data_IF_795568139971
#
_entry.id   IF_795568139971
#
_cell.length_a   1.000
_cell.length_b   1.000
_cell.length_c   1.000
_cell.angle_alpha   90.00
_cell.angle_beta   90.00
_cell.angle_gamma   90.00
#
_symmetry.space_group_name_H-M   'P 1'
#
loop_
_entity.id
_entity.type
_entity.pdbx_description
1 polymer ?
#
# COMPACT_ATOMS: atom_id res chain seq x y z
N UNK A 1 16.22 1.56 -11.58
CA UNK A 1 16.19 1.79 -10.29
C UNK A 1 17.33 1.40 -9.55
N UNK A 2 17.77 2.01 -8.96
CA UNK A 2 19.16 2.37 -8.32
C UNK A 2 19.52 1.12 -7.22
N UNK A 3 19.74 -0.16 -7.94
CA UNK A 3 20.32 -1.41 -7.25
C UNK A 3 21.11 -1.28 -5.94
N UNK A 4 21.06 -0.23 -5.29
CA UNK A 4 21.86 0.20 -3.94
C UNK A 4 21.10 0.59 -3.12
N UNK A 5 19.90 0.53 -3.22
CA UNK A 5 18.89 1.15 -1.73
C UNK A 5 18.51 -0.34 -1.05
N UNK A 6 18.80 -0.52 -0.34
CA UNK A 6 18.69 -1.73 0.50
C UNK A 6 17.15 -2.00 0.77
N UNK A 7 16.01 -1.00 0.76
CA UNK A 7 14.64 -0.95 0.97
C UNK A 7 14.14 -2.16 -0.39
N UNK A 8 14.91 -2.23 -1.28
CA UNK A 8 14.05 -2.69 -2.42
C UNK A 8 13.87 -3.92 -3.01
N UNK A 9 14.20 -5.25 -2.51
CA UNK A 9 14.29 -5.98 -2.09
C UNK A 9 12.66 -6.25 -1.52
N UNK A 10 12.29 -5.84 -0.25
CA UNK A 10 11.41 -5.33 0.38
C UNK A 10 10.14 -4.75 -0.22
N UNK A 11 10.72 -3.59 -1.11
CA UNK A 11 9.71 -3.33 -1.50
C UNK A 11 8.45 -3.90 -2.89
N UNK A 12 9.95 -4.59 -3.83
CA UNK A 12 9.35 -5.91 -4.82
C UNK A 12 9.01 -6.51 -4.40
N UNK A 13 8.93 -7.40 -2.96
CA UNK A 13 7.86 -8.22 -2.36
C UNK A 13 6.49 -7.50 -1.76
N UNK A 14 6.87 -6.84 -1.51
CA UNK A 14 5.29 -6.06 -1.27
C UNK A 14 4.43 -6.02 -2.54
N UNK A 15 5.16 -5.44 -4.36
CA UNK A 15 5.11 -5.36 -5.36
C UNK A 15 4.20 -6.10 -5.67
N UNK A 16 5.09 -7.84 -5.51
CA UNK A 16 4.33 -9.21 -6.18
C UNK A 16 3.25 -9.11 -5.40
N UNK A 17 3.06 -9.50 -4.28
CA UNK A 17 1.85 -9.88 -3.21
C UNK A 17 0.61 -9.15 -3.51
N UNK A 18 0.89 -7.71 -3.95
CA UNK A 18 -0.51 -6.78 -4.40
C UNK A 18 -0.62 -6.81 -5.25
N UNK A 19 -0.41 -8.06 -6.56
CA UNK A 19 0.12 -7.94 -7.88
C UNK A 19 0.22 -9.07 -8.22
N UNK A 20 -0.71 -10.07 -7.53
CA UNK A 20 -0.65 -11.50 -7.95
C UNK A 20 -0.76 -11.47 -9.70
N UNK A 21 -0.53 -12.34 -10.20
CA UNK A 21 -0.66 -13.43 -11.52
C UNK A 21 -2.09 -13.74 -12.09
N UNK A 22 -2.81 -14.26 -11.05
CA UNK A 22 -4.35 -14.42 -10.97
C UNK A 22 -4.95 -14.25 -9.28
N UNK A 23 -5.50 -12.58 -9.42
CA UNK A 23 -6.36 -12.30 -8.57
C UNK A 23 -7.57 -13.52 -8.16
N UNK A 24 -8.30 -14.51 -9.13
CA UNK A 24 -9.18 -15.07 -8.52
C UNK A 24 -8.82 -16.17 -7.72
N UNK A 25 -7.23 -16.37 -8.38
CA UNK A 25 -6.44 -17.36 -7.33
C UNK A 25 -6.38 -16.93 -6.17
N UNK A 26 -6.43 -15.75 -5.75
CA UNK A 26 -5.36 -14.79 -4.69
C UNK A 26 -6.32 -15.38 -2.92
N UNK A 27 -5.29 -15.38 -2.33
CA UNK A 27 -6.00 -15.33 -1.11
C UNK A 27 -5.45 -13.88 -0.20
N UNK A 28 -6.71 -13.39 0.42
CA UNK A 28 -6.61 -11.77 0.11
C UNK A 28 -6.77 -11.50 1.93
N UNK A 29 -6.53 -10.57 1.96
CA UNK A 29 -6.75 -9.50 3.74
C UNK A 29 -7.32 -8.73 2.94
N UNK A 30 -9.07 -8.30 2.99
CA UNK A 30 -10.08 -7.14 3.14
C UNK A 30 -10.21 -6.19 3.90
N UNK A 31 -9.75 -5.03 3.85
CA UNK A 31 -9.81 -3.96 5.06
C UNK A 31 -11.50 -3.21 4.27
N UNK A 32 -12.49 -3.94 5.58
CA UNK A 32 -13.74 -3.04 5.31
C UNK A 32 -14.22 -1.63 6.78
N UNK A 33 -12.97 -1.40 7.15
CA UNK A 33 -13.50 -0.92 8.40
C UNK A 33 -13.64 0.74 7.95
N UNK A 34 -14.53 1.36 8.96
CA UNK A 34 -14.68 2.51 8.48
C UNK A 34 -13.80 3.61 9.16
N UNK A 35 -12.63 3.65 8.94
CA UNK A 35 -11.73 4.42 9.64
C UNK A 35 -11.56 5.78 8.87
N UNK A 36 -12.01 5.95 7.41
CA UNK A 36 -12.48 7.46 7.30
C UNK A 36 -11.84 8.50 8.36
N UNK A 37 -12.48 8.91 9.27
CA UNK A 37 -12.81 9.84 9.97
C UNK A 37 -11.39 9.96 11.22
N UNK A 38 -10.62 9.48 10.95
CA UNK A 38 -9.03 9.34 11.30
C UNK A 38 -8.28 10.38 10.60
N UNK A 39 -7.24 11.04 11.31
CA UNK A 39 -6.11 11.75 10.47
C UNK A 39 -5.21 11.14 9.75
N UNK A 40 -4.39 12.17 8.52
CA UNK A 40 -3.83 11.09 7.39
C UNK A 40 -2.86 10.41 7.97
N UNK A 41 -2.18 10.77 9.21
CA UNK A 41 -1.00 10.22 9.72
C UNK A 41 -1.28 9.02 10.00
N UNK A 42 -2.65 9.04 10.78
CA UNK A 42 -3.03 7.68 11.73
C UNK A 42 -3.72 6.66 10.88
N UNK A 43 -3.97 6.94 9.35
CA UNK A 43 -4.64 6.01 8.35
C UNK A 43 -3.61 5.60 7.56
N UNK A 44 -2.22 6.24 7.38
CA UNK A 44 -1.22 5.56 6.94
C UNK A 44 -0.64 4.75 7.87
N UNK A 45 -0.31 5.00 8.84
CA UNK A 45 0.09 3.96 10.31
C UNK A 45 -1.01 2.65 10.35
N UNK A 46 -2.58 2.62 10.15
CA UNK A 46 -3.42 1.17 9.85
C UNK A 46 -3.19 0.77 8.29
N UNK A 47 -2.85 1.30 7.15
CA UNK A 47 -2.54 0.58 6.63
C UNK A 47 -1.24 0.00 6.35
N UNK A 48 0.09 0.47 6.72
CA UNK A 48 1.28 -0.29 6.70
C UNK A 48 1.04 -1.06 7.50
N UNK A 49 0.53 -1.13 8.55
CA UNK A 49 -0.09 -2.42 9.70
C UNK A 49 -0.57 -3.77 9.39
N UNK A 50 -1.76 -3.52 8.65
CA UNK A 50 -2.05 -4.13 7.75
C UNK A 50 -1.59 -4.46 6.55
N UNK A 51 -0.70 -3.87 6.00
CA UNK A 51 0.15 -4.33 4.77
C UNK A 51 1.15 -5.69 4.86
N UNK A 52 1.20 -4.80 6.91
CA UNK A 52 2.09 -6.11 7.28
C UNK A 52 1.73 -7.25 7.60
N UNK A 53 0.81 -7.35 7.94
CA UNK A 53 -0.18 -8.91 8.13
C UNK A 53 -0.54 -9.33 7.17
N UNK A 54 -0.68 -8.46 5.89
CA UNK A 54 -0.85 -8.92 4.61
C UNK A 54 0.51 -10.30 4.17
N UNK A 55 1.39 -9.35 4.55
CA UNK A 55 2.80 -9.71 3.69
C UNK A 55 3.17 -11.31 4.58
N UNK A 56 2.92 -10.99 6.05
CA UNK A 56 3.58 -11.83 6.89
C UNK A 56 2.02 -13.24 6.62
N UNK A 57 1.00 -13.16 6.17
CA UNK A 57 0.08 -13.99 6.00
C UNK A 57 0.18 -14.61 4.42
N UNK A 58 1.13 -14.02 3.48
CA UNK A 58 1.05 -14.60 2.11
C UNK A 58 -0.29 -13.85 1.62
N UNK A 59 -0.69 -12.81 1.68
CA UNK A 59 -1.95 -12.26 1.10
C UNK A 59 -1.95 -10.79 0.80
N UNK A 60 -2.70 -10.81 -0.26
CA UNK A 60 -2.91 -9.59 -0.86
C UNK A 60 -3.63 -9.00 -0.19
N UNK A 61 -3.40 -7.65 0.26
CA UNK A 61 -3.70 -6.49 0.45
C UNK A 61 -5.05 -5.61 0.03
N UNK A 62 -6.27 -5.62 0.50
CA UNK A 62 -6.85 -4.83 -0.38
C UNK A 62 -8.16 -4.23 0.69
N UNK A 63 -8.07 -2.74 0.42
CA UNK A 63 -9.39 -1.52 1.09
C UNK A 63 -10.11 -1.43 0.15
N UNK A 64 -11.35 -2.36 0.57
CA UNK A 64 -12.59 -2.17 -0.17
C UNK A 64 -13.55 -0.53 -0.82
N UNK A 65 -12.85 0.45 0.39
CA UNK A 65 -13.41 1.52 0.11
C UNK A 65 -12.32 2.02 -1.03
N UNK A 66 -10.60 1.98 -0.85
CA UNK A 66 -10.24 1.98 -2.15
C UNK A 66 -9.95 1.20 -3.31
N UNK A 67 -10.46 0.21 -3.48
CA UNK A 67 -10.81 -0.52 -4.38
C UNK A 67 -11.67 -0.13 -5.41
N UNK A 68 -13.04 0.45 -4.58
CA UNK A 68 -14.52 0.53 -5.35
C UNK A 68 -14.29 1.69 -5.80
N UNK A 69 -13.53 2.48 -5.54
CA UNK A 69 -13.71 3.91 -5.51
C UNK A 69 -12.51 4.78 -5.65
N UNK A 70 -12.08 5.68 -6.73
CA UNK A 70 -10.51 6.70 -6.75
C UNK A 70 -10.31 7.49 -5.80
N UNK A 71 -11.65 7.60 -4.55
CA UNK A 71 -11.26 9.33 -4.16
C UNK A 71 -11.10 8.56 -2.56
N UNK A 72 -10.67 7.31 -2.25
CA UNK A 72 -10.14 7.04 -0.63
C UNK A 72 -8.44 7.60 -0.45
N UNK A 73 -7.89 7.05 -2.09
CA UNK A 73 -6.52 7.67 -1.40
C UNK A 73 -6.59 9.07 -2.70
N UNK A 74 -5.46 9.82 -2.10
CA UNK A 74 -5.40 10.97 -3.03
C UNK A 74 -5.68 10.87 -4.20
N UNK A 75 -6.39 11.34 -5.45
CA UNK A 75 -6.09 10.86 -6.78
C UNK A 75 -4.58 10.96 -7.33
N UNK A 76 -3.61 11.08 -6.57
CA UNK A 76 -1.96 11.22 -6.91
C UNK A 76 -1.60 9.86 -6.81
N UNK A 77 -2.34 8.71 -5.65
CA UNK A 77 -1.60 7.92 -5.48
C UNK A 77 -1.78 6.83 -6.28
N UNK A 78 -0.68 5.41 -6.67
CA UNK A 78 -1.29 4.52 -7.59
C UNK A 78 -2.12 3.49 -7.15
N UNK A 79 -3.21 2.59 -7.82
CA UNK A 79 -3.69 1.70 -6.86
C UNK A 79 -3.01 0.81 -6.16
N UNK A 80 -2.79 0.31 -4.76
CA UNK A 80 -2.38 -0.73 -4.38
C UNK A 80 -2.49 -1.99 -4.42
N UNK A 81 -3.45 -2.66 -5.38
CA UNK A 81 -3.51 -3.91 -5.93
C UNK A 81 -3.59 -3.57 -7.26
N UNK A 82 -3.50 -5.33 -8.14
CA UNK A 82 -4.38 -4.96 -9.21
C UNK A 82 -5.47 -5.50 -9.30
N UNK A 83 -5.92 -6.46 -8.08
CA UNK A 83 -7.21 -7.08 -8.04
C UNK A 83 -8.71 -6.14 -7.85
N UNK A 84 -9.28 -6.12 -8.87
CA UNK A 84 -10.53 -5.52 -8.50
C UNK A 84 -11.44 -5.98 -7.40
N UNK A 85 -12.72 -5.54 -7.45
CA UNK A 85 -13.95 -5.03 -6.27
C UNK A 85 -14.71 -6.32 -6.88
N UNK A 86 -14.64 -6.83 -8.18
CA UNK A 86 -15.39 -7.88 -8.24
C UNK A 86 -14.54 -9.30 -8.24
N UNK A 87 -13.08 -9.37 -8.00
CA UNK A 87 -12.38 -10.39 -7.66
C UNK A 87 -12.03 -10.46 -6.08
N UNK A 88 -12.08 -9.32 -5.43
CA UNK A 88 -12.40 -9.21 -4.04
C UNK A 88 -13.65 -10.02 -3.64
N UNK A 89 -15.32 -9.44 -4.31
CA UNK A 89 -15.94 -10.09 -3.84
C UNK A 89 -16.03 -11.80 -4.13
N UNK A 90 -15.64 -12.37 -5.18
CA UNK A 90 -15.63 -13.56 -5.27
C UNK A 90 -14.64 -14.16 -4.39
N UNK A 91 -13.81 -13.52 -4.04
CA UNK A 91 -12.44 -14.25 -2.98
C UNK A 91 -13.82 -14.39 -1.77
N UNK A 92 -14.31 -13.32 -1.06
CA UNK A 92 -15.14 -13.82 -0.05
C UNK A 92 -16.78 -14.40 -0.22
N UNK A 93 -16.84 -15.00 -1.20
CA UNK A 93 -17.90 -16.03 -1.46
C UNK A 93 -17.33 -17.30 -1.11
N UNK A 94 -15.80 -17.58 -1.90
CA UNK A 94 -15.33 -18.56 -2.12
C UNK A 94 -14.28 -18.91 -0.90
N UNK A 95 -14.32 -17.85 0.37
CA UNK A 95 -13.83 -18.45 1.60
C UNK A 95 -12.30 -18.30 1.80
N UNK A 96 -11.63 -17.07 0.29
CA UNK A 96 -10.16 -16.73 0.37
C UNK A 96 -10.16 -15.52 0.97
N UNK A 97 -11.05 -14.86 1.27
CA UNK A 97 -10.63 -13.45 1.89
C UNK A 97 -10.72 -13.43 3.15
N UNK A 98 -9.89 -12.61 3.83
CA UNK A 98 -10.13 -12.53 5.77
C UNK A 98 -10.60 -11.17 6.01
N UNK A 99 -11.97 -11.16 6.32
CA UNK A 99 -12.23 -9.49 6.64
C UNK A 99 -11.42 -9.10 7.91
N UNK A 100 -11.05 -7.90 7.85
CA UNK A 100 -10.87 -6.94 8.56
C UNK A 100 -12.03 -6.16 9.10
N UNK A 101 -12.62 -6.13 10.80
CA UNK A 101 -13.64 -5.01 10.51
C UNK A 101 -13.12 -3.93 11.43
N UNK A 102 -11.75 -4.74 12.55
CA UNK A 102 -11.32 -3.00 13.64
C UNK A 102 -10.20 -2.69 13.40
N UNK A 103 -10.05 -1.53 14.08
CA UNK A 103 -8.40 -1.21 13.99
C UNK A 103 -7.59 -2.24 14.62
N UNK A 104 -7.98 -2.62 15.57
CA UNK A 104 -6.79 -3.28 16.64
C UNK A 104 -6.16 -5.03 15.97
N UNK A 105 -7.20 -5.25 14.91
CA UNK A 105 -6.68 -6.23 14.15
C UNK A 105 -5.62 -6.30 13.39
N UNK A 106 -4.62 -5.01 12.60
CA UNK A 106 -3.91 -4.82 11.91
C UNK A 106 -2.96 -4.27 13.44
N UNK A 107 -3.48 -3.52 14.51
CA UNK A 107 -2.23 -2.79 15.26
C UNK A 107 -1.33 -3.82 15.83
N UNK A 108 -1.74 -5.18 16.07
CA UNK A 108 -0.10 -5.70 16.71
C UNK A 108 0.58 -5.60 15.63
N UNK A 109 0.36 -5.52 14.41
CA UNK A 109 2.07 -5.86 12.97
C UNK A 109 2.30 -4.48 12.91
N UNK A 110 1.87 -3.17 13.91
CA UNK A 110 2.35 -1.55 13.42
C UNK A 110 4.50 -1.81 13.47
N UNK A 111 4.29 -2.50 14.37
CA UNK A 111 5.74 -1.73 15.24
C UNK A 111 6.67 -3.06 14.61
N UNK A 112 6.11 -4.36 13.89
CA UNK A 112 7.20 -5.21 13.34
C UNK A 112 7.20 -5.53 12.45
N UNK A 113 8.34 -5.95 11.47
CA UNK A 113 8.63 -6.07 10.59
C UNK A 113 7.78 -7.83 10.10
N UNK A 114 7.50 -7.60 9.32
CA UNK A 114 6.84 -8.77 9.20
C UNK A 114 7.29 -10.03 8.85
N UNK A 115 8.72 -9.87 9.04
CA UNK A 115 9.29 -11.16 8.29
C UNK A 115 10.71 -10.45 9.10
N UNK A 116 11.32 -11.94 9.66
CA UNK A 116 12.66 -11.25 10.90
C UNK A 116 13.96 -11.10 10.39
N UNK A 117 13.95 -11.64 8.90
CA UNK A 117 15.12 -10.88 8.21
C UNK A 117 15.60 -9.27 7.85
N UNK A 118 13.90 -8.72 8.04
CA UNK A 118 14.03 -7.26 7.33
C UNK A 118 14.02 -6.10 8.65
N UNK A 119 15.13 -5.43 8.61
CA UNK A 119 15.16 -4.63 9.66
C UNK A 119 13.64 -3.68 9.70
N UNK A 120 13.65 -3.18 10.98
CA UNK A 120 12.02 -2.75 11.09
C UNK A 120 12.21 -1.06 9.75
N UNK A 121 12.72 -0.33 10.28
CA UNK A 121 13.24 0.48 9.58
C UNK A 121 12.99 0.40 7.89
N UNK A 122 13.78 -0.58 7.33
CA UNK A 122 13.93 -0.57 6.16
C UNK A 122 12.36 -1.19 4.98
N UNK A 123 11.92 -1.88 6.85
CA UNK A 123 10.25 -2.50 6.29
C UNK A 123 9.06 -1.43 6.13
N UNK A 124 9.48 -0.33 7.17
CA UNK A 124 8.93 1.05 7.38
C UNK A 124 9.20 2.16 5.92
N UNK A 125 10.28 1.93 5.12
CA UNK A 125 10.91 2.76 4.27
C UNK A 125 9.74 2.24 3.21
N UNK A 126 9.90 1.09 2.71
CA UNK A 126 9.12 0.22 1.77
C UNK A 126 7.71 0.20 1.84
N UNK A 127 7.20 -0.02 2.62
CA UNK A 127 5.98 -0.16 3.08
C UNK A 127 5.19 1.16 2.59
N UNK A 128 6.02 2.60 3.33
CA UNK A 128 5.69 4.07 3.05
C UNK A 128 5.84 4.49 1.40
N UNK A 129 6.52 4.02 1.11
CA UNK A 129 7.30 4.00 -0.17
C UNK A 129 6.26 3.42 -1.38
N UNK A 130 5.76 2.25 -0.92
CA UNK A 130 4.54 1.31 -2.24
C UNK A 130 3.29 2.39 -1.70
N UNK A 131 3.15 2.68 -0.47
CA UNK A 131 1.67 3.57 0.20
C UNK A 131 1.41 4.67 -0.69
N UNK A 132 2.62 5.55 -0.65
CA UNK A 132 2.57 6.57 -1.22
C UNK A 132 2.86 6.70 -2.57
N UNK A 133 2.97 5.57 -3.65
CA UNK A 133 3.76 5.41 -5.42
C UNK A 133 2.71 6.53 -6.03
N UNK A 134 3.57 7.70 -6.72
CA UNK A 134 2.65 8.94 -7.06
C UNK A 134 2.00 7.78 -8.52
N UNK A 135 0.75 8.50 -8.86
CA UNK A 135 -0.09 7.64 -9.61
C UNK A 135 0.95 8.57 -10.80
N UNK A 136 0.09 7.88 -12.52
CA UNK A 136 0.67 8.63 -13.42
C UNK A 136 0.65 10.29 -13.29
N UNK A 137 -1.10 10.39 -13.29
CA UNK A 137 -1.02 11.91 -13.24
C UNK A 137 -0.33 12.92 -12.56
N UNK A 138 0.05 12.34 -10.92
CA UNK A 138 0.86 13.22 -10.00
C UNK A 138 2.75 13.53 -10.76
N UNK A 139 2.80 12.10 -11.30
CA UNK A 139 4.08 12.58 -11.85
C UNK A 139 3.97 13.27 -13.09
N UNK A 140 3.50 12.90 -13.99
CA UNK A 140 3.69 13.66 -14.91
C UNK A 140 3.54 15.99 -14.68
N UNK A 141 2.23 16.00 -13.74
CA UNK A 141 2.10 16.91 -12.57
C UNK A 141 3.86 17.95 -12.22
N UNK A 142 4.12 16.89 -11.47
CA UNK A 142 5.78 16.76 -11.01
C UNK A 142 6.57 16.95 -12.17
N UNK A 143 6.37 16.41 -12.72
CA UNK A 143 7.59 16.32 -13.93
C UNK A 143 7.40 18.08 -14.74
N UNK A 144 6.18 18.31 -14.89
CA UNK A 144 6.01 19.08 -15.58
C UNK A 144 6.09 20.60 -14.15
N UNK A 145 5.74 20.79 -13.22
CA UNK A 145 6.01 21.61 -12.50
C UNK A 145 7.83 21.78 -12.33
N UNK A 146 8.66 20.86 -12.40
CA UNK A 146 9.92 20.84 -11.72
C UNK A 146 10.92 21.11 -13.32
N UNK A 147 10.48 21.01 -13.88
CA UNK A 147 10.62 21.50 -15.48
C UNK A 147 10.47 23.13 -15.75
N UNK A 148 9.49 23.58 -14.68
CA UNK A 148 9.00 25.20 -15.04
C UNK A 148 9.29 25.52 -13.41
N UNK A 149 10.29 25.72 -12.13
CA UNK A 149 10.84 25.90 -11.70
C UNK A 149 11.85 26.90 -12.02
N UNK A 150 11.74 28.24 -11.52
CA UNK A 150 12.52 28.89 -11.77
C UNK A 150 14.31 28.35 -11.43
N UNK A 151 15.07 28.70 -11.88
CA UNK A 151 16.32 27.81 -11.40
C UNK A 151 16.71 28.63 -9.95
N UNK A 152 16.77 27.90 -8.84
CA UNK A 152 17.02 28.24 -8.11
C UNK A 152 18.55 29.00 -7.77
N UNK A 153 18.50 30.06 -7.64
CA UNK A 153 19.53 31.01 -7.78
C UNK A 153 19.98 30.51 -6.15
N UNK A 154 21.13 29.78 -6.03
CA UNK A 154 21.61 29.63 -5.01
C UNK A 154 22.39 30.89 -4.84
N UNK A 155 22.07 31.81 -3.74
CA UNK A 155 22.35 32.96 -3.59
C UNK A 155 23.79 32.27 -3.06
N UNK A 156 24.86 32.44 -3.46
CA UNK A 156 26.02 32.63 -2.81
C UNK A 156 26.41 33.81 -2.28
#
# INVERSE_FOLDING_TARGET
>A
CDDRNPAMPVFHEIERRQSPPDCRAAQMLVNEAPWRQAGIGSRFSFYRACLARAVQQNRTYVDVACAASSDCLPEFVHPWTTCTADDVQAAKSEGRATVINGYDECFAFFQVSPKPQWPAMLWAAAATSFLLRPSAALRARLAHDLAHLPPYRMAM
#
